data_IF_904416560067
#
_entry.id   IF_904416560067
#
_cell.length_a   1.000
_cell.length_b   1.000
_cell.length_c   1.000
_cell.angle_alpha   90.00
_cell.angle_beta   90.00
_cell.angle_gamma   90.00
#
_symmetry.space_group_name_H-M   'P 1'
#
loop_
_entity.id
_entity.type
_entity.pdbx_description
1 polymer ?
#
# COMPACT_ATOMS: atom_id res chain seq x y z
N UNK A 1 -6.72 -28.39 6.08
CA UNK A 1 -7.58 -26.77 5.83
C UNK A 1 -8.82 -26.33 6.67
N UNK A 2 -9.01 -25.73 7.50
CA UNK A 2 -10.22 -25.28 7.57
C UNK A 2 -10.90 -24.36 6.32
N UNK A 3 -11.79 -24.61 6.48
CA UNK A 3 -12.85 -23.69 5.10
C UNK A 3 -12.91 -22.13 5.41
N UNK A 4 -12.76 -21.96 6.07
CA UNK A 4 -12.62 -20.45 6.72
C UNK A 4 -11.34 -19.85 7.82
N UNK A 5 -10.23 -20.82 7.22
CA UNK A 5 -9.09 -19.98 7.88
C UNK A 5 -8.06 -19.35 6.60
N UNK A 6 -7.75 -18.07 6.89
CA UNK A 6 -7.16 -16.95 6.09
C UNK A 6 -5.45 -18.15 5.92
N UNK A 7 -5.17 -18.05 4.36
CA UNK A 7 -4.19 -18.49 4.09
C UNK A 7 -2.49 -17.70 3.99
N UNK A 8 -3.47 -16.87 5.03
CA UNK A 8 -2.27 -15.21 4.42
C UNK A 8 -1.02 -15.63 6.20
N UNK A 9 -0.06 -15.70 5.72
CA UNK A 9 1.42 -15.90 6.37
C UNK A 9 1.51 -15.05 7.60
N UNK A 10 1.67 -14.57 9.02
CA UNK A 10 1.92 -14.17 10.15
C UNK A 10 2.94 -13.05 9.29
N UNK A 11 2.65 -11.72 9.63
CA UNK A 11 4.02 -10.96 9.41
C UNK A 11 4.37 -10.66 11.05
N UNK A 12 6.02 -10.80 11.25
CA UNK A 12 6.74 -10.07 12.43
C UNK A 12 7.07 -9.04 12.26
N UNK A 13 7.31 -7.46 12.85
CA UNK A 13 8.07 -6.56 12.70
C UNK A 13 9.25 -6.50 13.65
N UNK A 14 10.19 -6.60 13.46
CA UNK A 14 11.43 -6.27 14.56
C UNK A 14 10.79 -7.11 15.76
N UNK A 15 10.09 -8.29 16.12
CA UNK A 15 10.07 -9.30 16.38
C UNK A 15 8.19 -9.34 17.30
N UNK A 16 7.66 -8.12 16.86
CA UNK A 16 6.62 -8.00 17.55
C UNK A 16 5.20 -8.45 16.26
N UNK A 17 4.70 -9.47 16.53
CA UNK A 17 3.58 -10.56 15.65
C UNK A 17 2.56 -8.91 14.83
N UNK A 18 2.17 -8.79 13.75
CA UNK A 18 1.09 -7.85 13.29
C UNK A 18 -0.18 -9.00 13.68
N UNK A 19 -0.82 -8.74 13.65
CA UNK A 19 -2.52 -8.60 13.36
C UNK A 19 -2.73 -8.27 11.94
N UNK A 20 -2.57 -9.18 11.20
CA UNK A 20 -3.44 -8.61 9.35
C UNK A 20 -4.83 -8.14 9.56
N UNK A 21 -5.39 -8.46 10.76
CA UNK A 21 -6.95 -7.75 10.94
C UNK A 21 -6.94 -6.13 11.25
N UNK A 22 -6.03 -5.74 11.53
CA UNK A 22 -6.06 -4.32 11.88
C UNK A 22 -5.85 -3.54 10.74
N UNK A 23 -7.09 -2.61 10.47
CA UNK A 23 -7.74 -1.24 10.20
C UNK A 23 -7.59 -2.30 8.15
N UNK A 24 -8.43 -2.25 7.79
CA UNK A 24 -9.27 -2.38 6.61
C UNK A 24 -10.35 -0.94 6.24
N UNK A 25 -8.93 -0.46 5.48
CA UNK A 25 -9.77 0.75 4.80
C UNK A 25 -10.96 0.08 4.22
N UNK A 26 -12.12 0.06 4.66
CA UNK A 26 -13.35 -0.33 3.83
C UNK A 26 -14.08 1.39 3.28
N UNK A 27 -13.73 0.87 1.82
CA UNK A 27 -14.81 1.84 0.73
C UNK A 27 -15.67 1.89 1.34
N UNK A 28 -16.60 2.38 1.76
CA UNK A 28 -18.18 2.14 2.24
C UNK A 28 -18.86 2.71 1.17
N UNK A 29 -18.83 2.47 0.24
CA UNK A 29 -19.56 2.98 -0.56
C UNK A 29 -21.48 2.98 -0.09
N UNK A 30 -21.83 3.88 0.86
CA UNK A 30 -22.99 3.96 1.17
C UNK A 30 -23.65 2.78 1.89
N UNK A 31 -24.17 3.09 3.32
CA UNK A 31 -24.69 2.43 4.18
C UNK A 31 -26.08 2.08 3.66
N UNK A 32 -26.74 1.37 3.01
CA UNK A 32 -27.89 0.91 2.42
C UNK A 32 -27.76 0.19 1.00
N UNK A 33 -26.89 0.00 0.54
CA UNK A 33 -26.95 -0.96 -1.05
C UNK A 33 -26.30 -2.00 -0.72
N UNK A 34 -27.31 -3.35 -0.88
CA UNK A 34 -26.68 -4.04 -0.04
C UNK A 34 -25.76 -4.91 -1.37
N UNK A 35 -24.80 -4.26 -2.12
CA UNK A 35 -24.09 -4.98 -2.85
C UNK A 35 -22.82 -4.82 -2.29
N UNK A 36 -22.23 -5.89 -1.63
CA UNK A 36 -21.02 -6.63 -1.11
C UNK A 36 -20.14 -6.37 -2.73
N UNK A 37 -19.46 -5.82 -3.29
CA UNK A 37 -18.45 -5.35 -3.84
C UNK A 37 -17.50 -6.75 -3.83
N UNK A 38 -17.50 -7.71 -2.84
CA UNK A 38 -16.57 -8.16 -2.67
C UNK A 38 -15.99 -8.07 -1.57
N UNK A 39 -15.46 -9.30 -0.87
CA UNK A 39 -14.63 -8.95 0.67
C UNK A 39 -13.53 -8.59 0.27
N UNK A 40 -13.16 -7.28 1.03
CA UNK A 40 -12.07 -5.79 0.69
C UNK A 40 -10.75 -7.04 1.21
N UNK A 41 -9.91 -7.19 0.43
CA UNK A 41 -8.52 -7.77 0.74
C UNK A 41 -8.29 -7.60 1.84
N UNK A 42 -7.99 -8.40 2.77
CA UNK A 42 -7.10 -8.12 3.99
C UNK A 42 -6.20 -7.39 3.97
N UNK A 43 -5.93 -6.07 4.43
CA UNK A 43 -5.21 -5.18 4.34
C UNK A 43 -3.96 -5.89 4.42
N UNK A 44 -3.08 -5.47 3.77
CA UNK A 44 -1.87 -5.81 3.87
C UNK A 44 -0.92 -5.28 4.79
N UNK A 45 -0.04 -5.56 6.03
CA UNK A 45 0.58 -5.06 7.23
C UNK A 45 1.43 -4.52 6.73
N UNK A 46 1.94 -5.07 5.18
CA UNK A 46 3.08 -4.05 4.82
C UNK A 46 3.16 -2.54 4.38
N UNK A 47 1.53 -2.28 4.44
CA UNK A 47 1.44 -0.43 3.67
C UNK A 47 1.77 0.08 5.00
N UNK A 48 1.75 -0.09 6.27
CA UNK A 48 2.10 0.51 7.45
C UNK A 48 3.80 0.86 7.63
N UNK A 49 4.57 0.28 6.79
CA UNK A 49 6.18 -0.42 7.18
C UNK A 49 6.01 0.49 5.84
N UNK A 50 7.53 1.34 6.15
CA UNK A 50 8.14 2.16 5.19
C UNK A 50 9.37 1.04 4.33
N UNK A 51 9.50 0.78 3.28
CA UNK A 51 10.18 -0.09 2.34
C UNK A 51 11.55 0.34 2.16
N UNK A 52 12.02 1.69 2.75
CA UNK A 52 13.43 2.13 2.49
C UNK A 52 14.25 1.83 4.05
N UNK A 53 12.73 1.45 5.21
CA UNK A 53 13.57 0.83 6.26
C UNK A 53 13.77 -0.65 6.62
N UNK A 54 13.32 -1.18 5.31
CA UNK A 54 13.72 -2.38 5.75
C UNK A 54 14.93 -3.04 5.10
N UNK A 55 15.64 -3.76 6.42
CA UNK A 55 16.99 -4.06 6.11
C UNK A 55 17.16 -5.10 5.50
N UNK A 56 16.33 -6.59 6.04
CA UNK A 56 16.50 -7.78 6.22
C UNK A 56 14.71 -8.45 5.94
N UNK A 57 14.34 -9.61 4.97
CA UNK A 57 12.98 -10.12 4.92
C UNK A 57 13.45 -11.92 5.16
N UNK A 58 12.82 -12.42 6.21
CA UNK A 58 13.45 -13.83 6.14
C UNK A 58 12.02 -14.61 6.16
N UNK A 59 11.66 -15.25 5.17
CA UNK A 59 10.40 -16.94 5.19
C UNK A 59 11.41 -17.75 5.77
N UNK A 60 10.20 -17.96 6.77
CA UNK A 60 10.26 -19.39 7.86
C UNK A 60 8.42 -20.06 7.34
N UNK A 61 8.88 -21.26 6.76
CA UNK A 61 7.60 -22.08 6.09
C UNK A 61 8.10 -23.34 6.75
N UNK A 62 9.12 -23.75 7.67
CA UNK A 62 9.01 -24.87 8.37
C UNK A 62 8.59 -25.20 9.38
N UNK A 63 8.57 -26.08 10.10
CA UNK A 63 7.91 -26.49 11.43
C UNK A 63 9.05 -25.94 12.52
N UNK A 64 9.65 -25.17 12.56
CA UNK A 64 10.29 -24.43 13.02
C UNK A 64 9.68 -22.77 13.57
N UNK A 65 8.75 -22.59 12.49
CA UNK A 65 8.16 -21.46 12.55
C UNK A 65 7.20 -22.21 13.70
N UNK A 66 6.30 -23.05 13.81
CA UNK A 66 5.35 -23.06 14.41
C UNK A 66 6.13 -23.31 15.84
N UNK A 67 6.74 -23.50 15.93
CA UNK A 67 7.69 -23.74 17.68
C UNK A 67 7.49 -22.43 17.95
N UNK A 68 7.86 -21.63 17.54
CA UNK A 68 8.04 -20.07 18.12
C UNK A 68 6.54 -19.18 18.32
N UNK A 69 5.89 -19.46 17.06
CA UNK A 69 4.45 -18.75 17.10
C UNK A 69 3.23 -19.43 16.99
N UNK A 70 3.35 -20.84 17.45
CA UNK A 70 2.47 -21.38 17.51
C UNK A 70 1.56 -21.69 16.36
N UNK A 71 -0.03 -21.86 16.52
CA UNK A 71 -0.61 -21.86 15.43
C UNK A 71 -0.94 -20.89 14.47
N UNK A 72 -0.23 -19.68 15.05
CA UNK A 72 -0.17 -18.49 14.08
C UNK A 72 0.80 -18.98 12.58
N UNK A 73 1.70 -19.18 12.73
CA UNK A 73 3.11 -19.52 11.80
C UNK A 73 2.41 -20.99 11.18
N UNK A 74 1.71 -21.36 10.89
CA UNK A 74 1.09 -22.76 10.26
C UNK A 74 0.75 -22.66 8.43
N UNK A 75 0.81 -21.09 8.53
CA UNK A 75 0.79 -20.70 7.04
C UNK A 75 2.09 -20.37 6.09
N UNK A 76 3.39 -20.11 7.04
CA UNK A 76 4.53 -19.65 7.58
C UNK A 76 4.42 -18.36 8.14
N UNK A 77 5.58 -17.63 8.27
CA UNK A 77 5.52 -16.60 8.83
C UNK A 77 6.99 -15.53 8.04
N UNK A 78 7.00 -14.38 7.76
CA UNK A 78 7.59 -13.22 7.07
C UNK A 78 8.32 -12.46 8.20
N UNK A 79 9.37 -12.76 8.58
CA UNK A 79 10.27 -11.84 9.52
C UNK A 79 10.63 -10.38 9.10
N UNK A 80 10.37 -9.24 9.31
CA UNK A 80 10.79 -8.13 8.78
C UNK A 80 11.65 -7.30 9.83
N UNK A 81 13.08 -7.25 9.23
CA UNK A 81 13.97 -6.63 10.25
C UNK A 81 14.21 -4.97 9.92
N UNK A 82 14.27 -4.38 10.56
CA UNK A 82 14.32 -3.02 10.34
C UNK A 82 15.72 -2.34 10.63
N UNK A 83 16.26 -1.17 9.32
CA UNK A 83 17.44 -0.64 10.22
C UNK A 83 17.20 0.04 11.18
N UNK A 84 18.45 -0.36 11.93
CA UNK A 84 19.10 0.30 13.08
C UNK A 84 20.04 1.58 13.09
N UNK A 85 19.85 2.26 13.99
CA UNK A 85 21.34 2.98 14.02
C UNK A 85 22.35 2.64 13.93
N UNK A 86 23.79 3.16 13.46
CA UNK A 86 24.68 2.61 13.64
C UNK A 86 25.50 3.77 14.35
N UNK A 87 26.48 2.94 14.85
CA UNK A 87 27.85 3.64 15.79
C UNK A 87 28.64 4.59 14.42
N UNK A 88 28.97 5.94 14.68
CA UNK A 88 29.57 7.03 13.97
C UNK A 88 28.59 7.91 13.93
N UNK A 89 29.59 9.08 13.08
CA UNK A 89 28.71 10.16 12.74
C UNK A 89 27.36 10.24 12.12
N UNK A 90 26.69 11.14 12.80
CA UNK A 90 24.95 11.62 11.73
C UNK A 90 25.48 11.30 10.59
N UNK A 91 24.08 10.86 9.62
CA UNK A 91 24.30 10.35 8.25
C UNK A 91 22.97 10.71 8.18
N UNK A 92 22.60 11.43 6.73
CA UNK A 92 20.99 12.18 6.57
C UNK A 92 21.04 11.39 5.15
N UNK A 93 19.85 10.40 4.95
CA UNK A 93 19.52 9.81 3.14
C UNK A 93 18.63 10.70 3.13
N UNK A 94 18.70 11.21 1.94
CA UNK A 94 17.53 11.47 1.18
C UNK A 94 16.96 11.08 -0.21
N UNK A 95 15.64 10.51 -0.44
CA UNK A 95 15.19 9.78 -1.56
C UNK A 95 13.95 10.30 -2.37
N UNK A 96 14.06 10.31 -3.43
CA UNK A 96 12.76 10.52 -3.77
C UNK A 96 12.53 9.97 -5.31
N UNK A 97 11.41 9.70 -5.44
CA UNK A 97 10.85 8.79 -6.87
C UNK A 97 9.80 9.51 -7.53
N UNK A 98 9.84 9.54 -8.81
CA UNK A 98 8.25 9.99 -9.27
C UNK A 98 8.36 9.25 -10.66
N UNK A 99 7.16 8.98 -10.90
CA UNK A 99 6.54 8.12 -11.49
C UNK A 99 5.44 8.49 -12.69
N UNK A 100 5.24 8.42 -13.61
CA UNK A 100 3.92 8.63 -14.43
C UNK A 100 3.52 7.43 -15.01
N UNK A 101 2.06 7.26 -15.57
CA UNK A 101 1.47 6.22 -15.93
C UNK A 101 0.13 7.18 -16.69
N UNK A 102 0.98 6.93 -17.79
CA UNK A 102 -0.70 7.03 -18.73
C UNK A 102 -1.16 5.67 -18.78
N UNK A 103 -3.03 6.14 -18.75
CA UNK A 103 -3.63 5.48 -19.07
C UNK A 103 -4.13 4.28 -20.33
N UNK A 104 -3.47 3.25 -20.22
CA UNK A 104 -3.64 1.93 -21.35
C UNK A 104 -5.12 1.86 -21.95
N UNK A 105 -5.97 2.93 -21.82
CA UNK A 105 -6.99 2.59 -22.24
C UNK A 105 -8.01 2.72 -23.71
N UNK A 106 -6.46 2.81 -24.91
CA UNK A 106 -5.65 2.75 -26.45
C UNK A 106 -6.87 1.52 -26.43
N UNK A 107 -6.72 0.80 -25.63
CA UNK A 107 -7.04 -0.62 -26.89
C UNK A 107 -8.14 -1.31 -27.19
N UNK A 108 -9.48 -0.24 -26.12
CA UNK A 108 -10.99 -0.46 -26.31
C UNK A 108 -11.19 0.70 -27.46
N UNK A 109 -11.62 0.39 -28.51
CA UNK A 109 -12.05 1.04 -29.51
C UNK A 109 -14.09 1.25 -28.72
N UNK A 110 -14.00 2.06 -28.26
CA UNK A 110 -15.64 2.41 -28.17
C UNK A 110 -15.93 3.55 -29.56
N UNK A 111 -17.18 3.05 -29.81
CA UNK A 111 -17.65 4.06 -30.88
C UNK A 111 -18.05 5.11 -30.43
N UNK A 112 -17.93 6.21 -31.42
CA UNK A 112 -17.93 7.87 -31.44
C UNK A 112 -19.47 7.94 -31.30
N UNK A 113 -19.90 9.01 -31.08
CA UNK A 113 -21.57 9.05 -31.14
C UNK A 113 -22.54 9.19 -32.37
N UNK A 114 -21.31 9.94 -33.27
CA UNK A 114 -21.88 9.52 -34.75
C UNK A 114 -21.65 8.07 -35.48
N UNK A 115 -20.52 7.70 -35.01
CA UNK A 115 -20.33 5.88 -35.14
C UNK A 115 -21.88 5.41 -34.73
N UNK A 116 -22.22 5.57 -33.44
CA UNK A 116 -23.41 4.79 -32.60
C UNK A 116 -24.60 5.10 -33.20
N UNK A 117 -24.89 6.64 -33.38
CA UNK A 117 -25.92 7.12 -34.60
C UNK A 117 -26.08 6.56 -35.70
N UNK A 118 -25.21 5.95 -36.62
CA UNK A 118 -24.78 5.46 -37.44
C UNK A 118 -25.49 3.86 -37.44
N UNK A 119 -24.76 3.69 -36.22
CA UNK A 119 -25.53 1.87 -36.02
C UNK A 119 -27.00 1.91 -35.38
N UNK A 120 -27.34 2.94 -34.88
CA UNK A 120 -29.10 3.36 -34.89
C UNK A 120 -29.79 2.66 -36.15
N UNK A 121 -29.30 3.64 -36.63
CA UNK A 121 -29.86 3.52 -38.28
C UNK A 121 -30.14 2.46 -38.98
N UNK A 122 -28.79 1.98 -39.10
CA UNK A 122 -28.41 0.42 -39.33
C UNK A 122 -29.41 -0.11 -39.40
N UNK A 123 -29.93 -0.68 -37.64
CA UNK A 123 -30.17 -1.72 -36.95
C UNK A 123 -31.72 -1.17 -36.24
N UNK A 124 -31.96 -0.10 -37.26
CA UNK A 124 -33.93 -0.03 -37.30
C UNK A 124 -34.26 0.23 -36.29
N UNK A 125 -33.48 1.10 -35.14
CA UNK A 125 -33.59 1.19 -33.66
C UNK A 125 -33.43 2.61 -33.37
N UNK A 126 -33.57 3.43 -34.34
CA UNK A 126 -34.15 4.25 -33.96
C UNK A 126 -35.36 5.06 -33.15
N UNK A 127 -35.90 4.50 -32.64
CA UNK A 127 -37.58 4.74 -31.78
C UNK A 127 -36.66 5.43 -30.19
N UNK A 128 -35.18 4.90 -30.15
CA UNK A 128 -34.90 4.98 -28.92
C UNK A 128 -34.02 6.38 -28.53
N UNK A 129 -33.61 7.38 -29.77
CA UNK A 129 -32.49 8.25 -30.13
C UNK A 129 -33.08 9.64 -29.84
N UNK A 130 -34.48 9.88 -30.35
CA UNK A 130 -35.18 11.02 -30.84
C UNK A 130 -35.26 11.91 -29.44
N UNK A 131 -35.32 11.61 -28.15
CA UNK A 131 -36.04 12.15 -26.92
C UNK A 131 -34.31 12.21 -26.14
N UNK A 132 -33.76 11.39 -26.33
CA UNK A 132 -32.71 11.62 -25.52
C UNK A 132 -31.11 11.87 -26.19
N UNK A 133 -31.48 12.26 -27.83
CA UNK A 133 -29.94 12.48 -28.05
C UNK A 133 -29.92 13.50 -27.88
N UNK A 134 -29.52 14.82 -27.00
CA UNK A 134 -28.98 16.25 -27.41
C UNK A 134 -28.03 16.72 -28.25
N UNK A 135 -27.48 15.68 -28.96
CA UNK A 135 -26.44 15.93 -30.10
C UNK A 135 -25.04 15.87 -29.67
N UNK A 136 -24.64 16.07 -28.26
CA UNK A 136 -23.43 15.96 -27.90
C UNK A 136 -22.61 14.70 -28.36
N UNK A 137 -21.34 15.44 -27.93
CA UNK A 137 -20.07 13.86 -28.21
C UNK A 137 -19.20 14.41 -27.29
N UNK A 138 -19.62 12.82 -26.06
CA UNK A 138 -18.40 12.64 -24.91
C UNK A 138 -17.66 11.36 -25.00
N UNK A 139 -16.26 11.78 -24.73
CA UNK A 139 -15.63 10.74 -24.60
C UNK A 139 -15.67 10.62 -23.04
N UNK A 140 -16.22 9.08 -22.76
CA UNK A 140 -16.64 8.89 -21.62
C UNK A 140 -15.38 8.19 -20.75
N UNK A 141 -14.68 7.71 -21.54
CA UNK A 141 -13.04 7.36 -21.21
C UNK A 141 -12.40 8.26 -20.72
N UNK A 142 -12.56 9.19 -21.48
CA UNK A 142 -11.28 10.46 -21.35
C UNK A 142 -12.07 11.56 -20.12
N UNK A 143 -13.13 11.21 -19.83
CA UNK A 143 -14.26 12.38 -18.84
C UNK A 143 -13.78 11.85 -17.31
N UNK A 144 -13.74 9.89 -17.15
CA UNK A 144 -13.14 9.29 -16.16
C UNK A 144 -12.02 9.10 -16.08
N UNK A 145 -11.01 9.32 -16.79
CA UNK A 145 -9.40 8.64 -16.79
C UNK A 145 -8.68 9.98 -16.50
N UNK A 146 -7.43 9.55 -16.43
CA UNK A 146 -6.45 10.84 -16.40
C UNK A 146 -5.04 10.49 -16.16
N UNK A 147 -4.37 11.19 -16.64
CA UNK A 147 -2.38 10.74 -16.55
C UNK A 147 -2.39 10.50 -15.15
N UNK A 148 -1.70 9.25 -14.34
CA UNK A 148 -1.29 8.87 -13.36
C UNK A 148 -0.09 9.48 -12.52
N UNK A 149 0.04 10.41 -11.70
CA UNK A 149 1.36 10.97 -11.21
C UNK A 149 1.60 10.28 -9.74
N UNK A 150 2.92 10.07 -9.64
CA UNK A 150 3.53 9.16 -8.33
C UNK A 150 4.48 10.05 -8.04
N UNK A 151 4.64 10.49 -6.39
CA UNK A 151 5.51 11.01 -5.69
C UNK A 151 5.68 10.53 -4.51
N UNK A 152 7.05 10.23 -4.68
CA UNK A 152 7.04 9.30 -3.00
C UNK A 152 8.77 10.23 -2.73
N UNK A 153 8.54 10.66 -1.47
CA UNK A 153 10.00 11.72 -0.17
C UNK A 153 9.57 10.59 0.67
N UNK A 154 11.23 10.29 0.92
CA UNK A 154 11.71 9.42 1.85
C UNK A 154 12.98 10.53 2.36
N UNK A 155 12.92 10.96 4.07
CA UNK A 155 13.64 11.10 4.81
C UNK A 155 14.36 10.03 5.05
N UNK A 156 15.41 9.85 6.06
CA UNK A 156 16.33 8.81 6.86
C UNK A 156 17.57 9.80 7.82
N UNK A 157 17.54 9.80 9.23
CA UNK A 157 18.56 9.93 10.04
C UNK A 157 18.84 9.17 10.74
N UNK A 158 20.49 9.09 10.95
CA UNK A 158 21.26 8.00 11.83
C UNK A 158 22.43 8.45 12.28
N UNK A 159 22.43 7.81 13.80
CA UNK A 159 23.49 8.01 14.32
C UNK A 159 23.84 7.72 15.41
N UNK A 160 25.20 8.02 15.96
CA UNK A 160 25.18 7.30 17.54
C UNK A 160 26.44 6.78 17.50
N UNK A 161 27.13 6.25 18.91
CA UNK A 161 28.20 6.07 19.64
C UNK A 161 28.05 4.44 20.06
N UNK A 162 29.12 3.91 20.98
CA UNK A 162 29.11 2.68 20.87
C UNK A 162 27.87 2.44 22.11
N UNK A 163 27.59 3.41 22.69
CA UNK A 163 26.67 3.57 24.14
C UNK A 163 24.86 3.90 23.39
N UNK A 164 25.15 4.55 22.36
CA UNK A 164 23.77 4.95 21.80
C UNK A 164 23.51 5.07 20.46
N UNK A 165 22.36 4.39 20.11
CA UNK A 165 22.30 4.57 18.51
C UNK A 165 20.83 5.05 18.20
N UNK A 166 20.53 5.90 17.10
CA UNK A 166 19.55 5.94 17.07
C UNK A 166 19.15 6.15 15.32
N UNK A 167 17.53 5.70 14.88
CA UNK A 167 17.53 6.16 13.33
C UNK A 167 16.31 6.60 13.47
N UNK A 168 15.90 8.08 12.79
CA UNK A 168 14.63 8.50 12.29
C UNK A 168 14.43 8.16 11.06
N UNK A 169 13.34 7.95 10.43
CA UNK A 169 12.53 8.33 8.99
C UNK A 169 11.21 8.26 8.70
N UNK A 170 11.12 9.36 7.26
CA UNK A 170 9.65 9.39 7.33
C UNK A 170 9.92 9.46 5.76
N UNK A 171 8.50 8.97 5.60
CA UNK A 171 8.03 8.84 4.09
C UNK A 171 6.45 9.39 4.07
N UNK A 172 6.92 10.60 3.02
CA UNK A 172 5.47 10.96 2.11
C UNK A 172 5.25 10.23 0.85
N UNK A 173 4.33 9.63 0.57
CA UNK A 173 4.12 9.64 -0.74
C UNK A 173 2.60 9.39 -1.17
N UNK A 174 2.27 10.21 -2.37
CA UNK A 174 1.06 10.76 -3.11
C UNK A 174 0.87 10.00 -4.09
N UNK A 175 -0.10 9.17 -4.37
CA UNK A 175 -0.03 8.20 -5.89
C UNK A 175 -1.75 8.62 -5.82
N UNK A 176 -1.76 9.02 -7.33
CA UNK A 176 -2.65 9.43 -7.81
C UNK A 176 -3.41 8.25 -8.98
N UNK A 177 -4.32 7.69 -9.00
CA UNK A 177 -5.12 6.87 -9.59
C UNK A 177 -5.06 7.22 -10.87
N UNK A 178 -5.27 6.48 -12.13
CA UNK A 178 -5.61 6.27 -13.27
C UNK A 178 -7.04 7.31 -13.53
N UNK A 179 -8.16 6.36 -12.61
CA UNK A 179 -9.34 7.15 -12.58
C UNK A 179 -9.27 8.70 -12.00
N UNK A 180 -10.30 9.30 -12.68
CA UNK A 180 -10.04 10.94 -11.40
C UNK A 180 -10.89 10.59 -10.41
N UNK A 181 -10.35 11.61 -9.31
CA UNK A 181 -10.46 11.49 -7.96
C UNK A 181 -10.46 10.42 -7.37
N UNK A 182 -9.58 9.33 -7.50
CA UNK A 182 -8.60 8.69 -7.07
C UNK A 182 -7.40 8.54 -6.41
N UNK A 183 -7.05 8.89 -5.53
CA UNK A 183 -5.74 9.22 -5.25
C UNK A 183 -5.43 8.12 -3.55
N UNK A 184 -4.29 8.13 -3.12
CA UNK A 184 -3.44 7.22 -2.09
C UNK A 184 -2.57 8.14 -1.49
N UNK A 185 -2.69 9.07 -0.44
CA UNK A 185 -2.02 9.86 0.50
C UNK A 185 -1.20 8.60 1.61
N UNK A 186 -0.30 8.65 1.71
CA UNK A 186 0.46 7.87 2.82
C UNK A 186 1.39 8.37 3.74
N UNK A 187 1.94 8.82 5.02
CA UNK A 187 2.90 9.24 5.48
C UNK A 187 2.82 8.38 7.01
N UNK A 188 4.33 7.80 6.41
CA UNK A 188 4.70 7.17 7.40
C UNK A 188 5.87 7.51 8.58
N UNK A 189 6.37 7.06 9.23
CA UNK A 189 7.14 7.95 10.67
C UNK A 189 7.82 6.10 11.27
N UNK A 190 9.00 6.13 11.20
CA UNK A 190 9.56 5.12 12.23
C UNK A 190 10.79 5.64 13.61
N UNK A 191 11.31 5.55 14.32
CA UNK A 191 11.99 6.22 15.11
C UNK A 191 12.38 4.79 15.89
N UNK A 192 13.94 4.26 15.87
CA UNK A 192 14.21 3.51 16.66
C UNK A 192 15.49 4.20 17.28
N UNK A 193 15.70 3.44 18.34
CA UNK A 193 16.64 3.62 19.74
C UNK A 193 17.38 2.54 20.46
N UNK A 194 18.46 2.70 20.47
CA UNK A 194 19.32 1.86 21.24
C UNK A 194 20.17 2.33 22.39
N UNK A 195 19.96 2.26 23.70
CA UNK A 195 20.84 2.30 24.16
C UNK A 195 21.56 1.64 25.23
N UNK A 196 22.99 1.58 25.72
CA UNK A 196 23.61 0.54 26.19
C UNK A 196 23.73 1.16 27.51
N UNK A 197 23.53 0.50 29.03
CA UNK A 197 23.92 1.57 30.45
C UNK A 197 24.80 0.54 31.28
N UNK A 198 25.35 0.63 32.28
CA UNK A 198 26.00 -0.08 32.87
C UNK A 198 27.48 -1.20 32.13
N UNK A 199 27.88 -0.01 31.77
CA UNK A 199 29.14 -0.84 31.69
C UNK A 199 28.83 -1.31 29.96
N UNK A 200 27.72 -1.09 29.38
CA UNK A 200 27.43 -2.07 28.44
C UNK A 200 26.55 -3.55 28.84
N UNK A 201 26.04 -3.52 30.24
CA UNK A 201 25.61 -4.87 30.62
C UNK A 201 23.88 -4.52 30.53
N UNK A 202 23.40 -3.42 30.39
CA UNK A 202 22.15 -3.54 30.13
C UNK A 202 22.00 -2.72 28.75
N UNK A 203 21.44 -3.49 27.86
CA UNK A 203 20.57 -2.93 26.53
C UNK A 203 18.91 -2.32 27.06
N UNK A 204 18.92 -1.40 26.36
CA UNK A 204 17.68 -0.92 26.20
C UNK A 204 17.50 -0.52 24.41
N UNK A 205 16.37 -0.76 23.87
CA UNK A 205 15.97 -0.41 22.63
C UNK A 205 14.79 -0.20 22.51
N UNK A 206 13.83 0.63 21.91
CA UNK A 206 12.60 0.92 21.23
C UNK A 206 12.75 1.22 20.08
N UNK A 207 11.32 1.43 19.70
CA UNK A 207 10.96 1.69 18.35
C UNK A 207 9.56 2.37 18.24
N UNK A 208 9.48 2.97 17.86
CA UNK A 208 7.69 3.74 17.53
C UNK A 208 7.78 3.79 15.76
N UNK A 209 6.61 3.22 15.04
CA UNK A 209 5.81 3.10 14.32
C UNK A 209 4.87 3.42 13.90
N UNK A 210 4.59 4.81 13.24
CA UNK A 210 3.16 5.79 12.96
C UNK A 210 3.31 5.75 11.34
N UNK A 211 1.80 6.12 10.94
CA UNK A 211 1.29 6.11 9.63
C UNK A 211 -0.38 5.88 10.19
#
# INVERSE_FOLDING_TARGET
>A
NSIRASNNPLYVVDGVPLDGRTAKPSLNFGAGSGLDFGTTPESNPLLYINPNDIAQVDVLKDASATAIYGSRGANGIIVITTKRGQSGGTKIEFGSKFGAAAGYMHKYKVLSSDQFRTALHTYSLDTLSVSLDHGESVDALKAITQSSLSQEYNLALSGGNETGKFRASFLGSRNNGFLKKTSLDKYLGNFTGEYKFLDQRLTIGFGLIAG
#
